data_IF_117488103578
#
_entry.id   IF_117488103578
#
_cell.length_a   1.000
_cell.length_b   1.000
_cell.length_c   1.000
_cell.angle_alpha   90.00
_cell.angle_beta   90.00
_cell.angle_gamma   90.00
#
_symmetry.space_group_name_H-M   'P 1'
#
loop_
_entity.id
_entity.type
_entity.pdbx_description
1 polymer ?
#
# COMPACT_ATOMS: atom_id res chain seq x y z
N UNK A 1 -8.62 17.81 42.52
CA UNK A 1 -9.53 16.85 42.83
C UNK A 1 -10.63 16.80 41.74
N UNK A 2 -10.79 15.92 40.98
CA UNK A 2 -10.35 15.25 39.72
C UNK A 2 -10.78 15.08 38.67
N UNK A 3 -10.08 15.35 37.84
CA UNK A 3 -10.26 15.03 35.88
C UNK A 3 -11.87 14.60 35.43
N UNK A 4 -12.08 15.56 34.56
CA UNK A 4 -13.02 15.23 33.27
C UNK A 4 -12.61 15.24 32.34
N UNK A 5 -11.63 13.59 32.33
CA UNK A 5 -11.25 13.07 30.62
C UNK A 5 -12.47 12.32 30.91
N UNK A 6 -13.88 12.54 30.34
CA UNK A 6 -14.81 11.74 29.54
C UNK A 6 -14.00 11.04 28.43
N UNK A 7 -13.26 9.87 28.97
CA UNK A 7 -13.01 8.79 27.99
C UNK A 7 -13.64 7.93 27.53
N UNK A 8 -14.40 8.01 26.23
CA UNK A 8 -15.54 7.03 25.44
C UNK A 8 -14.71 5.67 25.55
N UNK A 9 -14.48 5.16 26.52
CA UNK A 9 -14.56 3.72 26.07
C UNK A 9 -15.44 3.13 25.24
N UNK A 10 -14.83 3.12 23.93
CA UNK A 10 -15.78 2.46 22.80
C UNK A 10 -15.43 1.09 22.76
N UNK A 11 -15.99 0.36 24.06
CA UNK A 11 -16.38 -0.76 23.52
C UNK A 11 -17.15 -0.98 22.43
N UNK A 12 -15.92 -2.25 21.95
CA UNK A 12 -16.40 -2.69 20.55
C UNK A 12 -17.47 -3.79 20.71
N UNK A 13 -18.59 -3.45 19.88
CA UNK A 13 -19.73 -5.05 20.21
C UNK A 13 -19.17 -5.91 19.72
N UNK A 14 -19.19 -6.47 20.73
CA UNK A 14 -18.81 -8.35 20.22
C UNK A 14 -19.84 -8.41 19.24
N UNK A 15 -18.99 -8.80 17.76
CA UNK A 15 -19.76 -9.27 16.83
C UNK A 15 -20.11 -10.79 16.63
N UNK A 16 -21.31 -11.28 16.20
CA UNK A 16 -21.30 -12.76 16.12
C UNK A 16 -20.42 -13.22 15.44
N UNK A 17 -20.43 -14.70 16.17
CA UNK A 17 -18.94 -15.36 15.14
C UNK A 17 -19.26 -15.78 13.92
N UNK A 18 -20.12 -15.29 12.99
CA UNK A 18 -20.32 -15.70 11.66
C UNK A 18 -20.50 -14.27 10.47
N UNK A 19 -20.11 -13.25 11.18
CA UNK A 19 -20.54 -12.24 9.66
C UNK A 19 -18.99 -12.06 9.69
N UNK A 20 -18.67 -12.35 8.13
CA UNK A 20 -17.85 -11.90 7.85
C UNK A 20 -16.70 -9.85 8.11
N UNK A 21 -16.34 -10.21 8.67
CA UNK A 21 -15.83 -7.93 8.73
C UNK A 21 -15.31 -7.77 7.68
N UNK A 22 -15.65 -6.50 6.87
CA UNK A 22 -15.24 -5.89 6.40
C UNK A 22 -14.01 -5.96 6.53
N UNK A 23 -12.48 -5.92 5.58
CA UNK A 23 -11.51 -5.87 5.04
C UNK A 23 -10.88 -4.39 5.91
N UNK A 24 -11.59 -3.80 6.09
CA UNK A 24 -11.26 -2.14 6.77
C UNK A 24 -12.61 -1.73 7.32
N UNK A 25 -12.12 -1.15 8.47
CA UNK A 25 -13.31 -0.31 9.08
C UNK A 25 -13.13 0.62 9.19
N UNK A 26 -13.65 1.82 8.80
CA UNK A 26 -14.10 3.55 9.19
C UNK A 26 -14.29 3.88 10.14
N UNK A 27 -14.19 4.98 10.88
CA UNK A 27 -14.60 5.54 11.97
C UNK A 27 -14.15 6.80 12.12
N UNK A 28 -15.63 7.82 11.29
CA UNK A 28 -15.77 9.01 11.54
C UNK A 28 -15.70 9.64 12.87
N UNK A 29 -15.01 10.64 13.42
CA UNK A 29 -14.86 11.52 14.60
C UNK A 29 -15.27 13.00 14.62
N UNK A 30 -17.00 13.34 14.89
CA UNK A 30 -17.13 14.59 15.23
C UNK A 30 -16.91 15.35 16.40
N UNK A 31 -16.62 16.99 15.92
CA UNK A 31 -16.41 17.68 16.92
C UNK A 31 -17.58 18.83 17.71
N UNK A 32 -18.61 18.75 17.42
CA UNK A 32 -19.77 19.27 17.28
C UNK A 32 -21.12 18.89 17.18
N UNK A 33 -22.08 18.89 17.77
CA UNK A 33 -23.56 19.33 17.32
C UNK A 33 -23.80 19.87 16.27
N UNK A 34 -22.96 20.58 15.50
CA UNK A 34 -23.62 21.02 14.37
C UNK A 34 -22.97 20.23 13.05
N UNK A 35 -22.63 19.05 13.53
CA UNK A 35 -22.24 17.58 12.47
C UNK A 35 -20.96 18.11 11.77
N UNK A 36 -19.97 18.80 11.89
CA UNK A 36 -18.67 18.65 11.72
C UNK A 36 -17.71 17.55 11.82
N UNK A 37 -17.46 16.76 10.56
CA UNK A 37 -16.16 15.78 10.98
C UNK A 37 -14.76 16.55 11.21
N UNK A 38 -14.43 15.93 12.32
CA UNK A 38 -13.37 16.37 12.83
C UNK A 38 -11.66 15.50 12.51
N UNK A 39 -12.18 14.41 12.27
CA UNK A 39 -11.21 13.27 12.30
C UNK A 39 -11.69 11.77 11.74
N UNK A 40 -10.84 11.12 10.69
CA UNK A 40 -11.26 9.92 10.97
C UNK A 40 -10.18 8.80 11.08
N UNK A 41 -10.66 7.08 11.99
CA UNK A 41 -9.58 6.51 12.35
C UNK A 41 -9.99 5.77 10.97
N UNK A 42 -8.92 5.06 10.22
CA UNK A 42 -8.64 3.84 9.87
C UNK A 42 -8.54 2.62 10.56
N UNK A 43 -9.14 1.71 10.38
CA UNK A 43 -8.49 0.32 10.91
C UNK A 43 -8.35 -0.82 9.96
N UNK A 44 -7.34 -1.03 9.50
CA UNK A 44 -7.18 -2.37 8.00
C UNK A 44 -7.36 -3.90 9.21
N UNK A 45 -8.29 -4.21 8.61
CA UNK A 45 -8.73 -5.77 9.45
C UNK A 45 -8.15 -6.81 8.16
N UNK A 46 -7.32 -8.07 8.80
CA UNK A 46 -7.99 -9.07 7.94
C UNK A 46 -6.77 -8.60 5.95
N UNK A 47 -5.55 -8.23 5.96
CA UNK A 47 -4.71 -7.85 4.65
C UNK A 47 -4.90 -9.53 4.53
N UNK A 48 -5.07 -10.11 3.29
CA UNK A 48 -4.89 -11.40 2.70
C UNK A 48 -3.61 -11.02 2.26
N UNK A 49 -2.28 -11.90 3.17
CA UNK A 49 -1.20 -11.92 2.44
C UNK A 49 -0.81 -13.16 1.74
N UNK A 50 -2.06 -14.04 1.72
CA UNK A 50 -1.97 -15.80 0.55
C UNK A 50 -2.09 -15.07 -0.66
N UNK A 51 -2.42 -13.95 -0.89
CA UNK A 51 -2.87 -13.17 -2.37
C UNK A 51 -1.13 -13.30 -2.83
N UNK A 52 0.47 -13.08 -2.47
CA UNK A 52 1.08 -13.11 -3.08
C UNK A 52 1.97 -14.61 -3.70
N UNK A 53 1.17 -15.29 -2.50
CA UNK A 53 1.55 -16.21 -3.20
C UNK A 53 0.49 -17.54 -3.84
N UNK A 54 -0.46 -17.27 -3.26
CA UNK A 54 -1.86 -18.07 -4.00
C UNK A 54 -2.93 -17.11 -4.60
N UNK A 55 -2.60 -16.96 -5.69
CA UNK A 55 -4.24 -16.68 -6.77
C UNK A 55 -4.94 -17.59 -7.03
N UNK A 56 -5.90 -17.47 -7.10
CA UNK A 56 -7.57 -18.07 -7.35
C UNK A 56 -7.39 -17.71 -9.33
N UNK A 57 -7.97 -18.62 -9.59
CA UNK A 57 -8.04 -18.91 -11.18
C UNK A 57 -8.54 -17.48 -11.77
N UNK A 58 -8.07 -16.90 -12.64
CA UNK A 58 -8.42 -15.43 -12.88
C UNK A 58 -8.58 -14.14 -12.34
N UNK A 59 -7.71 -14.79 -10.74
CA UNK A 59 -7.80 -13.20 -10.01
C UNK A 59 -6.57 -12.74 -10.01
N UNK A 60 -6.34 -11.54 -10.09
CA UNK A 60 -4.97 -10.53 -10.05
C UNK A 60 -4.48 -10.20 -8.63
N UNK A 61 -3.21 -9.96 -7.77
CA UNK A 61 -2.97 -10.25 -7.39
C UNK A 61 -3.47 -8.53 -6.80
N UNK A 62 -2.48 -7.69 -5.63
CA UNK A 62 -2.96 -6.38 -5.33
C UNK A 62 -2.53 -5.40 -6.04
N UNK A 63 -3.63 -4.60 -6.53
CA UNK A 63 -3.51 -3.61 -7.69
C UNK A 63 -2.65 -2.42 -7.63
N UNK A 64 -1.62 -2.62 -6.36
CA UNK A 64 -0.43 -1.78 -6.33
C UNK A 64 0.76 -2.12 -7.19
N UNK A 65 1.02 -3.43 -7.34
CA UNK A 65 2.12 -4.33 -7.96
C UNK A 65 2.21 -3.68 -9.66
N UNK A 66 0.82 -3.91 -10.31
CA UNK A 66 0.47 -3.42 -11.38
C UNK A 66 0.70 -2.42 -11.86
N UNK A 67 -0.15 -1.22 -11.00
CA UNK A 67 -0.80 0.43 -10.80
C UNK A 67 0.97 0.70 -11.40
N UNK A 68 2.27 0.16 -10.31
CA UNK A 68 3.45 0.97 -10.02
C UNK A 68 3.98 0.46 -11.41
N UNK A 69 4.02 -0.75 -11.58
CA UNK A 69 4.99 -1.31 -13.30
C UNK A 69 4.19 -0.59 -14.40
N UNK A 70 2.98 -0.16 -14.58
CA UNK A 70 2.14 0.34 -15.13
C UNK A 70 2.41 2.14 -15.86
N UNK A 71 2.80 2.44 -14.60
CA UNK A 71 3.00 4.07 -14.03
C UNK A 71 4.53 4.36 -13.72
N UNK A 72 5.42 3.61 -13.93
CA UNK A 72 6.62 4.03 -13.62
C UNK A 72 7.33 4.67 -14.89
N UNK A 73 7.92 6.04 -14.84
CA UNK A 73 9.00 6.19 -15.99
C UNK A 73 9.88 5.54 -16.36
N UNK A 74 10.96 5.67 -17.36
CA UNK A 74 12.22 4.86 -17.53
C UNK A 74 12.72 4.95 -16.67
N UNK A 75 13.32 6.20 -15.96
CA UNK A 75 14.12 6.78 -15.09
C UNK A 75 13.34 5.49 -13.54
N UNK A 76 12.68 5.68 -13.46
CA UNK A 76 11.95 4.46 -11.93
C UNK A 76 12.13 3.31 -12.40
N UNK A 77 12.13 2.89 -13.63
CA UNK A 77 12.42 1.11 -14.41
C UNK A 77 13.55 1.17 -13.82
N UNK A 78 14.18 1.98 -14.46
CA UNK A 78 15.82 1.73 -14.19
C UNK A 78 16.28 1.58 -12.57
N UNK A 79 16.11 2.58 -12.00
CA UNK A 79 16.20 3.02 -10.50
C UNK A 79 15.65 1.40 -9.48
N UNK A 80 14.21 0.98 -10.01
CA UNK A 80 13.96 0.24 -9.13
C UNK A 80 14.07 -1.16 -9.67
N UNK A 81 15.35 -1.19 -11.06
CA UNK A 81 15.24 -2.85 -11.80
C UNK A 81 13.64 -3.25 -11.79
N UNK A 82 12.70 -2.55 -12.12
CA UNK A 82 11.15 -2.86 -12.57
C UNK A 82 11.38 -3.48 -14.18
N UNK A 83 10.86 -5.25 -13.90
CA UNK A 83 10.75 -5.27 -15.62
C UNK A 83 9.16 -5.37 -15.89
N UNK A 84 9.09 -6.39 -16.80
CA UNK A 84 7.56 -6.86 -17.50
C UNK A 84 6.64 -7.18 -15.97
N UNK A 85 5.53 -7.36 -15.86
CA UNK A 85 4.47 -8.13 -14.95
C UNK A 85 4.89 -9.21 -15.59
N UNK A 86 4.78 -9.79 -16.26
CA UNK A 86 4.85 -11.06 -16.64
C UNK A 86 6.05 -11.75 -16.37
N UNK A 87 7.54 -11.32 -15.68
CA UNK A 87 8.69 -11.86 -15.55
C UNK A 87 8.86 -12.06 -13.90
N UNK A 88 7.44 -11.45 -12.90
CA UNK A 88 7.20 -12.13 -12.13
C UNK A 88 6.33 -12.99 -11.35
N UNK A 89 7.16 -14.04 -10.97
CA UNK A 89 6.08 -15.34 -10.76
C UNK A 89 4.82 -14.99 -10.02
N UNK A 90 4.90 -14.05 -8.53
CA UNK A 90 3.52 -13.89 -7.88
C UNK A 90 2.77 -13.32 -8.56
N UNK A 91 2.94 -12.55 -10.05
CA UNK A 91 1.58 -11.51 -10.87
C UNK A 91 1.36 -12.51 -11.80
N UNK A 92 1.70 -13.19 -11.94
CA UNK A 92 1.44 -14.53 -13.07
C UNK A 92 0.67 -15.97 -12.88
N UNK A 93 0.84 -16.42 -11.77
CA UNK A 93 0.32 -17.12 -10.98
C UNK A 93 -0.86 -17.83 -11.82
N UNK A 94 -2.26 -16.81 -11.93
CA UNK A 94 -3.68 -16.62 -12.31
C UNK A 94 -3.33 -16.57 -13.48
N UNK A 95 -3.04 -16.29 -14.33
CA UNK A 95 -3.06 -16.21 -15.90
C UNK A 95 -3.84 -14.51 -16.06
N UNK A 96 -4.39 -13.83 -15.02
CA UNK A 96 -4.91 -12.37 -14.87
C UNK A 96 -3.95 -11.51 -14.64
N UNK A 97 -3.55 -10.42 -15.59
CA UNK A 97 -2.67 -9.38 -15.36
C UNK A 97 -3.55 -8.30 -15.66
N UNK A 98 -4.37 -7.81 -16.74
CA UNK A 98 -5.30 -6.86 -17.00
C UNK A 98 -6.76 -6.76 -16.76
N UNK A 99 -6.74 -5.44 -16.26
CA UNK A 99 -8.77 -5.26 -15.39
C UNK A 99 -9.33 -5.64 -17.28
N UNK A 100 -10.88 -6.21 -17.14
CA UNK A 100 -11.09 -5.97 -18.22
C UNK A 100 -11.77 -4.67 -18.56
N UNK A 101 -12.25 -3.81 -19.73
CA UNK A 101 -11.93 -2.68 -20.36
C UNK A 101 -13.04 -1.63 -19.94
N UNK A 102 -12.74 -0.73 -18.59
CA UNK A 102 -13.56 -0.13 -18.20
C UNK A 102 -13.26 1.11 -17.66
N UNK A 103 -13.57 1.98 -16.99
CA UNK A 103 -13.11 3.25 -16.36
C UNK A 103 -12.03 3.29 -15.60
N UNK A 104 -11.98 2.41 -14.94
CA UNK A 104 -11.11 2.00 -13.85
C UNK A 104 -9.66 0.77 -13.92
N UNK A 105 -9.90 0.30 -15.04
CA UNK A 105 -8.77 -0.68 -15.91
C UNK A 105 -7.42 -0.37 -16.45
N UNK A 106 -7.06 0.99 -16.15
CA UNK A 106 -5.79 1.42 -16.51
C UNK A 106 -5.29 2.01 -15.15
N UNK A 107 -4.15 0.71 -15.27
CA UNK A 107 -3.28 1.03 -13.99
C UNK A 107 -2.32 2.10 -14.10
N UNK A 108 -1.97 2.69 -14.89
CA UNK A 108 -0.95 4.10 -14.78
C UNK A 108 -1.78 4.93 -14.81
N UNK A 109 -3.00 5.40 -14.85
CA UNK A 109 -3.92 6.32 -14.51
C UNK A 109 -4.12 6.18 -12.80
N UNK A 110 -4.83 4.88 -12.76
CA UNK A 110 -4.58 4.89 -11.01
C UNK A 110 -3.45 4.65 -10.27
N UNK A 111 -2.15 4.98 -10.60
CA UNK A 111 -1.41 5.11 -10.08
C UNK A 111 -0.50 6.61 -9.78
N UNK A 112 -1.35 7.09 -10.78
CA UNK A 112 -1.07 8.78 -10.78
C UNK A 112 -2.44 9.26 -9.42
N UNK A 113 -3.45 8.70 -9.61
CA UNK A 113 -4.75 8.81 -8.70
C UNK A 113 -3.86 8.34 -7.07
N UNK A 114 -3.62 6.99 -7.21
CA UNK A 114 -2.66 6.57 -6.02
C UNK A 114 -1.62 8.24 -5.09
N UNK A 115 -0.70 8.15 -6.38
CA UNK A 115 0.13 9.39 -5.67
C UNK A 115 -0.09 10.64 -5.14
N UNK A 116 -1.51 10.84 -6.29
CA UNK A 116 -2.06 12.31 -5.62
C UNK A 116 -2.66 12.14 -4.26
N UNK A 117 -3.55 11.09 -4.33
CA UNK A 117 -3.85 10.82 -2.80
C UNK A 117 -2.63 10.63 -1.62
N UNK A 118 -1.57 10.30 -2.06
CA UNK A 118 -0.73 9.22 -0.97
C UNK A 118 0.08 11.26 -0.07
N UNK A 119 0.14 12.24 -2.01
CA UNK A 119 0.63 13.38 -1.41
C UNK A 119 -0.51 14.59 -0.08
N UNK A 120 -1.47 14.36 -0.77
CA UNK A 120 -2.88 15.03 0.55
C UNK A 120 -2.77 14.16 1.48
N UNK A 121 -2.11 13.08 1.78
CA UNK A 121 -2.09 12.74 3.20
C UNK A 121 -0.82 12.97 3.76
N UNK A 122 0.41 13.01 3.26
CA UNK A 122 1.40 13.45 3.74
C UNK A 122 2.23 14.00 2.36
N UNK A 123 2.79 15.41 2.61
CA UNK A 123 3.04 16.17 1.20
C UNK A 123 4.71 15.14 1.47
N UNK A 124 5.27 14.96 2.88
CA UNK A 124 6.82 14.77 2.52
C UNK A 124 6.54 13.71 2.34
N UNK A 125 6.13 12.08 2.57
CA UNK A 125 5.81 11.46 2.12
C UNK A 125 6.73 10.87 1.30
N UNK A 126 6.58 11.27 -0.46
CA UNK A 126 7.87 10.87 -1.14
C UNK A 126 9.06 11.13 -0.88
N UNK A 127 9.36 12.41 -0.14
CA UNK A 127 10.68 12.69 -0.01
C UNK A 127 10.97 11.34 0.90
N UNK A 128 10.53 11.56 1.83
CA UNK A 128 10.98 10.70 2.94
C UNK A 128 11.32 8.50 2.56
N UNK A 129 10.24 8.44 1.36
CA UNK A 129 10.41 7.29 0.86
C UNK A 129 11.67 7.13 0.05
N UNK A 130 12.08 8.09 -0.75
CA UNK A 130 12.85 8.20 -1.39
C UNK A 130 14.43 7.92 -0.83
N UNK A 131 14.63 9.02 0.31
CA UNK A 131 15.45 8.59 1.09
C UNK A 131 15.64 7.35 1.45
N UNK A 132 15.18 7.03 2.04
CA UNK A 132 15.23 5.47 2.74
C UNK A 132 15.59 4.46 1.83
N UNK A 133 14.95 4.75 0.17
CA UNK A 133 15.58 4.02 -0.49
C UNK A 133 16.93 3.98 -0.97
N UNK A 134 17.78 5.20 -1.04
CA UNK A 134 18.69 6.03 -1.35
C UNK A 134 19.78 5.35 -0.18
N UNK A 135 19.06 5.37 1.05
CA UNK A 135 20.38 4.91 2.05
C UNK A 135 20.44 3.59 1.94
N UNK A 136 19.68 2.70 1.89
CA UNK A 136 19.59 1.23 1.61
C UNK A 136 20.26 0.71 0.44
N UNK A 137 20.10 1.71 -1.01
CA UNK A 137 21.18 1.51 -1.71
C UNK A 137 22.83 2.11 -1.51
N UNK A 138 22.99 2.66 -0.63
CA UNK A 138 24.40 3.39 -0.46
C UNK A 138 24.85 2.24 0.25
N UNK A 139 24.29 0.99 1.29
CA UNK A 139 24.38 0.23 2.02
C UNK A 139 25.23 -0.79 1.50
N UNK A 140 24.24 -0.99 0.33
CA UNK A 140 24.28 -2.36 -0.61
C UNK A 140 25.41 -2.00 -1.73
N UNK A 141 26.08 -0.70 -1.68
CA UNK A 141 26.70 -0.29 -2.43
C UNK A 141 28.41 -0.44 -1.99
N UNK A 142 28.25 -0.18 -0.45
CA UNK A 142 29.60 -0.53 0.17
C UNK A 142 29.72 -1.90 0.43
N UNK A 143 29.05 -2.42 1.11
CA UNK A 143 29.12 -3.70 1.72
C UNK A 143 29.47 -4.85 0.03
N UNK A 144 29.00 -4.65 -1.35
CA UNK A 144 29.88 -5.17 -2.60
C UNK A 144 31.02 -4.49 -3.05
N UNK A 145 31.36 -3.32 -2.02
CA UNK A 145 32.82 -2.59 -2.31
C UNK A 145 33.63 -3.25 -1.32
N UNK A 146 33.18 -3.42 -0.10
CA UNK A 146 34.08 -4.57 0.61
C UNK A 146 34.10 -5.77 0.89
N UNK A 147 33.28 -6.51 -0.25
CA UNK A 147 33.31 -7.65 -0.61
C UNK A 147 34.08 -7.93 -1.86
N UNK A 148 34.49 -7.05 -2.58
CA UNK A 148 35.89 -7.00 -3.46
C UNK A 148 37.07 -6.95 -2.84
N UNK A 149 37.15 -5.93 -1.76
CA UNK A 149 38.72 -5.97 -0.98
C UNK A 149 38.92 -6.89 -0.28
N UNK A 150 38.00 -8.05 0.16
CA UNK A 150 38.55 -8.54 1.13
C UNK A 150 38.28 -10.24 0.53
N UNK A 151 37.91 -10.08 -1.09
CA UNK A 151 37.99 -11.23 -2.28
C UNK A 151 39.71 -11.20 -2.67
N UNK A 152 40.60 -11.40 -2.21
CA UNK A 152 41.64 -12.37 -2.11
C UNK A 152 42.04 -13.34 -1.22
#
# INVERSE_FOLDING_TARGET
MPSFLSLIHLEMPKLPSTQTLPDTAITWNFISMTGHISSAKILAYALDKSRLNRLSHEERSFHVFYQFIAGATPEKRDHFHLEDPLDYAPLTSSGCYHLPVGPFSNDSIAMDELHAAMRTLDPDLPTYVQYNIDQRNASKGNMHQLAKQFGQ
#
